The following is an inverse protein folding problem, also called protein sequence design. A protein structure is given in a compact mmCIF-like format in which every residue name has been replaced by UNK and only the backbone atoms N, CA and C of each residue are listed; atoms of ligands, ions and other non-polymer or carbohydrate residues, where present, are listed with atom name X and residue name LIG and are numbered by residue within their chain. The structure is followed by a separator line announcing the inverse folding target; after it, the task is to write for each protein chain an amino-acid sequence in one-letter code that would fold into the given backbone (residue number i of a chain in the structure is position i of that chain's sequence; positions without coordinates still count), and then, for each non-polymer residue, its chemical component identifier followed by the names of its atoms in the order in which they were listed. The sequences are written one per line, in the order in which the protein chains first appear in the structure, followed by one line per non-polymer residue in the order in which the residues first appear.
data_IF_585724679538
#
_entry.id   IF_585724679538
#
_cell.length_a   1.000
_cell.length_b   1.000
_cell.length_c   1.000
_cell.angle_alpha   90.00
_cell.angle_beta   90.00
_cell.angle_gamma   90.00
#
_symmetry.space_group_name_H-M   'P 1'
#
loop_
_entity.id
_entity.type
_entity.pdbx_description
1 polymer ?
#
# COMPACT_ATOMS: atom_id res chain seq x y z
N UNK A 1 32.60 9.70 -24.03
CA UNK A 1 31.94 9.50 -24.88
C UNK A 1 30.87 8.23 -23.51
N UNK A 2 31.88 7.25 -22.70
CA UNK A 2 30.93 6.78 -21.93
C UNK A 2 30.46 7.38 -20.46
N UNK A 3 31.04 8.44 -20.13
CA UNK A 3 30.33 9.54 -19.13
C UNK A 3 28.93 10.13 -19.39
N UNK A 4 29.04 10.48 -20.13
CA UNK A 4 27.68 11.01 -20.71
C UNK A 4 26.30 10.06 -20.63
N UNK A 5 26.37 8.82 -20.57
CA UNK A 5 25.51 7.82 -21.68
C UNK A 5 25.38 7.29 -19.53
N UNK A 6 26.30 7.26 -18.63
CA UNK A 6 25.81 6.65 -17.30
C UNK A 6 25.30 8.21 -16.91
N UNK A 7 25.59 9.33 -16.67
CA UNK A 7 24.19 10.39 -16.41
C UNK A 7 23.56 10.74 -16.89
N UNK A 8 23.05 10.26 -18.12
CA UNK A 8 21.72 10.08 -18.94
C UNK A 8 21.24 8.88 -18.28
N UNK A 9 21.52 8.17 -17.96
CA UNK A 9 21.01 6.76 -17.56
C UNK A 9 20.51 6.89 -15.72
N UNK A 10 21.09 7.88 -15.26
CA UNK A 10 20.77 7.99 -14.11
C UNK A 10 20.10 9.04 -13.65
N UNK A 11 20.15 9.52 -14.62
CA UNK A 11 18.86 10.93 -14.52
C UNK A 11 17.30 10.22 -15.48
N UNK A 12 17.44 9.39 -16.04
CA UNK A 12 16.50 8.62 -16.52
C UNK A 12 15.86 7.72 -15.38
N UNK A 13 16.98 7.50 -14.61
CA UNK A 13 16.54 6.44 -13.42
C UNK A 13 15.60 7.31 -12.33
N UNK A 14 16.73 8.50 -12.24
CA UNK A 14 15.72 9.33 -10.58
C UNK A 14 14.28 9.99 -11.37
N UNK A 15 14.41 10.42 -12.63
CA UNK A 15 13.25 10.87 -13.23
C UNK A 15 11.79 9.99 -12.85
N UNK A 16 12.04 8.56 -12.99
CA UNK A 16 11.28 7.05 -13.27
C UNK A 16 11.34 7.42 -11.47
N UNK A 17 12.32 7.49 -10.82
CA UNK A 17 11.92 7.05 -9.40
C UNK A 17 10.90 8.11 -8.79
N UNK A 18 10.92 9.66 -9.43
CA UNK A 18 10.13 10.35 -8.69
C UNK A 18 8.44 10.02 -9.13
N UNK A 19 8.23 9.49 -10.34
CA UNK A 19 7.28 9.41 -10.90
C UNK A 19 6.48 8.44 -10.06
N UNK A 20 7.28 7.52 -9.63
CA UNK A 20 7.13 6.18 -8.64
C UNK A 20 6.18 7.05 -7.28
N UNK A 21 6.89 8.00 -7.19
CA UNK A 21 6.39 8.88 -5.84
C UNK A 21 5.00 9.36 -6.20
N UNK A 22 4.72 9.90 -7.11
CA UNK A 22 3.84 10.59 -7.51
C UNK A 22 2.32 9.14 -7.33
N UNK A 23 2.90 8.18 -8.41
CA UNK A 23 1.82 7.17 -8.10
C UNK A 23 1.57 6.40 -7.37
N UNK A 24 2.86 6.08 -5.92
CA UNK A 24 2.08 6.12 -4.59
C UNK A 24 1.04 7.19 -3.71
N UNK A 25 1.79 8.55 -4.21
CA UNK A 25 0.72 8.85 -3.19
C UNK A 25 -0.86 9.76 -3.56
N UNK A 26 -0.45 9.45 -4.95
CA UNK A 26 -1.97 9.30 -5.71
C UNK A 26 -2.60 7.59 -5.44
N UNK A 27 -2.41 6.64 -4.90
CA UNK A 27 -3.13 5.46 -4.47
C UNK A 27 -3.44 4.40 -6.14
N UNK A 28 -2.55 5.34 -6.95
CA UNK A 28 -2.45 4.27 -8.33
C UNK A 28 -1.63 3.35 -8.54
N UNK A 29 -2.17 2.02 -7.87
CA UNK A 29 -1.97 0.90 -7.55
C UNK A 29 -1.24 0.18 -9.15
N UNK A 30 -1.93 0.16 -9.91
CA UNK A 30 -1.89 -0.20 -11.71
C UNK A 30 -0.69 0.09 -12.27
N UNK A 31 -0.48 1.70 -12.30
CA UNK A 31 0.54 2.19 -12.53
C UNK A 31 1.51 2.00 -11.59
N UNK A 32 2.21 1.64 -10.29
CA UNK A 32 2.76 1.35 -10.11
C UNK A 32 3.45 0.17 -10.61
N UNK A 33 2.63 -0.97 -10.76
CA UNK A 33 2.68 -2.51 -11.30
C UNK A 33 3.78 -2.16 -12.52
N UNK A 34 3.05 -1.36 -13.34
CA UNK A 34 3.78 -0.83 -15.44
C UNK A 34 5.14 -0.49 -14.93
N UNK A 35 5.08 0.40 -13.75
CA UNK A 35 6.39 1.29 -13.27
C UNK A 35 7.12 0.09 -13.05
N UNK A 36 7.70 -0.58 -12.41
CA UNK A 36 8.42 -1.76 -11.96
C UNK A 36 9.07 -2.81 -13.03
N UNK A 37 8.40 -2.67 -13.87
CA UNK A 37 9.17 -3.65 -14.91
C UNK A 37 10.17 -2.42 -15.93
N UNK A 38 9.36 -0.93 -15.71
CA UNK A 38 10.75 -0.44 -16.27
C UNK A 38 12.15 0.14 -15.60
N UNK A 39 11.53 0.40 -14.73
CA UNK A 39 12.81 -0.16 -13.37
C UNK A 39 13.76 -0.74 -13.42
N UNK A 40 13.31 -2.67 -14.05
CA UNK A 40 14.59 -3.47 -14.11
C UNK A 40 14.86 -3.32 -15.45
N UNK A 41 13.98 -2.72 -16.27
CA UNK A 41 15.01 -2.42 -17.50
C UNK A 41 16.09 -1.43 -17.37
N UNK A 42 15.76 -0.25 -16.60
CA UNK A 42 16.50 0.98 -16.33
C UNK A 42 17.90 0.43 -15.92
N UNK A 43 17.74 -0.26 -14.64
CA UNK A 43 18.60 -1.08 -13.83
C UNK A 43 19.71 -1.92 -14.39
N UNK A 44 19.28 -3.03 -15.64
CA UNK A 44 19.83 -3.95 -16.62
C UNK A 44 20.55 -2.71 -17.50
N UNK A 45 20.29 -1.51 -17.77
CA UNK A 45 21.30 -1.12 -18.46
C UNK A 45 22.02 0.57 -17.87
N UNK A 46 22.00 0.13 -16.25
CA UNK A 46 22.93 0.93 -15.75
C UNK A 46 24.67 0.01 -15.80
N UNK A 47 25.98 0.58 -16.67
CA UNK A 47 27.02 -0.22 -16.71
C UNK A 47 27.28 -0.17 -15.32
N UNK A 48 27.54 -1.57 -14.71
CA UNK A 48 28.76 -1.74 -13.65
C UNK A 48 29.80 -1.22 -13.85
N UNK A 49 30.13 0.04 -13.44
CA UNK A 49 31.27 0.55 -13.21
C UNK A 49 31.71 1.60 -12.53
N UNK A 50 32.58 1.65 -10.97
CA UNK A 50 33.56 2.65 -10.59
C UNK A 50 33.71 3.67 -10.42
N UNK A 51 33.40 4.66 -11.42
CA UNK A 51 33.63 6.15 -10.44
C UNK A 51 32.47 7.63 -10.47
N UNK A 52 31.55 7.04 -9.89
CA UNK A 52 30.00 7.27 -9.62
C UNK A 52 29.69 7.22 -8.43
N UNK A 53 29.74 7.20 -7.86
CA UNK A 53 29.35 6.57 -6.14
C UNK A 53 28.28 8.14 -5.30
N UNK A 54 28.31 9.17 -5.62
CA UNK A 54 27.91 10.21 -5.19
C UNK A 54 26.16 9.74 -6.16
N UNK A 55 26.44 9.30 -7.08
CA UNK A 55 25.14 9.43 -8.32
C UNK A 55 24.35 8.14 -7.94
N UNK A 56 25.18 7.38 -7.28
CA UNK A 56 24.41 6.04 -6.93
C UNK A 56 23.99 6.34 -5.15
N UNK A 57 24.32 7.04 -4.41
CA UNK A 57 24.19 7.57 -3.46
C UNK A 57 22.49 8.16 -3.39
N UNK A 58 22.49 8.92 -4.25
CA UNK A 58 21.40 9.80 -4.58
C UNK A 58 20.42 8.93 -5.22
N UNK A 59 20.45 8.18 -5.96
CA UNK A 59 19.60 6.85 -6.01
C UNK A 59 19.27 5.99 -5.47
N UNK A 60 20.31 5.82 -4.75
CA UNK A 60 19.58 5.04 -3.34
C UNK A 60 18.72 5.38 -2.22
N UNK A 61 19.34 6.82 -2.37
CA UNK A 61 18.36 7.08 -1.42
C UNK A 61 17.09 7.84 -1.75
N UNK A 62 16.89 8.15 -2.71
CA UNK A 62 14.89 7.96 -3.35
C UNK A 62 14.50 6.70 -3.70
N UNK A 63 15.33 5.56 -3.79
CA UNK A 63 14.98 4.18 -4.08
C UNK A 63 13.97 3.78 -2.76
N UNK A 64 15.20 4.26 -1.25
CA UNK A 64 14.98 3.70 -0.57
C UNK A 64 13.59 4.77 0.58
N UNK A 65 13.82 5.83 0.00
CA UNK A 65 12.40 6.36 -0.05
C UNK A 65 10.58 6.17 0.01
N UNK A 66 11.03 5.60 -1.71
CA UNK A 66 10.22 5.07 -2.24
C UNK A 66 9.62 3.89 -1.60
N UNK A 67 10.30 2.93 -1.22
CA UNK A 67 10.19 1.26 -0.46
C UNK A 67 9.59 1.81 0.96
N UNK A 68 9.77 2.85 1.81
CA UNK A 68 9.30 3.07 3.19
C UNK A 68 7.79 3.93 2.49
N UNK A 69 7.88 4.84 2.05
CA UNK A 69 6.22 5.02 1.56
C UNK A 69 5.51 3.67 1.00
N UNK A 70 5.84 3.20 0.21
CA UNK A 70 5.17 1.68 -0.47
C UNK A 70 4.90 1.04 0.78
N UNK A 71 5.51 0.49 1.91
CA UNK A 71 5.32 -0.03 3.29
C UNK A 71 4.56 0.94 3.83
N UNK A 72 4.43 1.79 4.07
CA UNK A 72 3.56 2.69 4.83
C UNK A 72 2.48 2.47 4.16
N UNK A 73 2.14 2.41 2.67
CA UNK A 73 0.96 2.59 2.01
C UNK A 73 0.08 1.39 2.34
N UNK A 74 1.01 0.20 2.13
CA UNK A 74 0.60 -1.31 2.08
C UNK A 74 0.14 -1.60 3.51
N UNK A 75 0.28 -0.83 4.71
CA UNK A 75 0.19 -0.49 6.17
C UNK A 75 -1.30 -0.54 6.04
N UNK A 76 -1.33 0.79 5.65
CA UNK A 76 -2.56 1.80 5.54
C UNK A 76 -3.85 1.03 4.92
N UNK A 77 -3.79 0.68 3.70
CA UNK A 77 -4.38 -0.82 3.05
C UNK A 77 -4.56 -1.73 3.35
N UNK A 78 -4.09 -2.49 4.29
CA UNK A 78 -4.52 -3.64 5.24
C UNK A 78 -4.98 -3.33 6.59
N UNK A 79 -5.21 -2.05 7.06
CA UNK A 79 -5.91 -1.56 8.30
C UNK A 79 -6.74 -1.51 8.01
N UNK A 80 -7.31 -0.73 6.77
CA UNK A 80 -8.44 -0.56 6.49
C UNK A 80 -9.20 -1.58 5.48
N UNK A 81 -8.46 -2.64 4.66
CA UNK A 81 -9.48 -3.87 4.86
C UNK A 81 -9.79 -4.58 5.98
N UNK A 82 -8.57 -4.66 7.19
CA UNK A 82 -9.20 -5.12 8.30
C UNK A 82 -10.38 -4.05 9.11
N UNK A 83 -10.66 -3.39 9.18
CA UNK A 83 -11.69 -1.93 9.95
C UNK A 83 -13.07 -2.38 8.56
N UNK A 84 -12.96 -2.93 7.66
CA UNK A 84 -14.06 -2.89 6.54
C UNK A 84 -14.92 -4.45 6.97
N UNK A 85 -13.62 -5.52 7.19
CA UNK A 85 -14.20 -7.06 7.81
C UNK A 85 -14.34 -6.90 9.30
N UNK A 86 -14.42 -5.99 10.17
CA UNK A 86 -15.15 -5.73 11.40
C UNK A 86 -16.61 -4.77 11.09
N UNK A 87 -16.43 -4.37 10.46
CA UNK A 87 -17.77 -3.90 9.95
C UNK A 87 -18.63 -4.42 9.19
N UNK A 88 -18.37 -5.85 8.32
CA UNK A 88 -19.27 -6.57 7.89
C UNK A 88 -19.03 -8.15 8.76
N UNK A 89 -18.83 -7.97 9.49
CA UNK A 89 -18.85 -8.97 10.47
C UNK A 89 -20.17 -8.60 11.27
N UNK A 90 -21.15 -9.32 11.38
CA UNK A 90 -22.60 -8.72 12.26
C UNK A 90 -22.01 -8.94 13.90
N UNK A 91 -22.10 -7.77 14.11
CA UNK A 91 -22.04 -8.12 15.55
C UNK A 91 -22.29 -8.49 16.32
N UNK A 92 -21.63 -9.98 16.62
CA UNK A 92 -21.56 -11.07 17.46
C UNK A 92 -22.85 -10.66 18.88
N UNK A 93 -23.94 -10.70 18.41
CA UNK A 93 -25.26 -9.93 19.20
C UNK A 93 -24.74 -9.78 20.67
N UNK A 94 -25.07 -8.40 21.15
CA UNK A 94 -25.48 -7.67 22.09
C UNK A 94 -25.45 -8.49 23.09
N UNK A 95 -24.84 -9.46 24.19
CA UNK A 95 -25.56 -9.86 25.15
C UNK A 95 -25.96 -8.88 25.99
N UNK A 96 -27.59 -8.80 26.23
CA UNK A 96 -27.98 -7.67 26.96
C UNK A 96 -28.66 -8.38 28.54
N UNK A 97 -28.31 -7.97 29.30
CA UNK A 97 -28.83 -8.67 30.76
C UNK A 97 -30.08 -8.36 31.05
N UNK A 98 -31.39 -8.92 30.89
CA UNK A 98 -32.69 -8.69 31.13
C UNK A 98 -32.70 -8.20 32.51
N UNK A 99 -33.86 -7.34 32.80
CA UNK A 99 -34.01 -7.15 34.15
C UNK A 99 -35.11 -8.20 34.92
N UNK A 100 -34.87 -9.38 34.65
CA UNK A 100 -34.91 -11.14 35.55
C UNK A 100 -33.43 -11.52 35.75
N UNK A 101 -32.32 -10.86 35.14
CA UNK A 101 -30.82 -11.34 35.20
C UNK A 101 -30.29 -12.49 34.07
N UNK A 102 -31.88 -12.90 33.26
CA UNK A 102 -31.25 -13.79 31.57
C UNK A 102 -30.61 -13.49 31.23
N UNK A 103 -29.63 -13.84 30.26
CA UNK A 103 -28.86 -13.37 29.53
C UNK A 103 -29.82 -13.47 28.00
N UNK A 104 -29.70 -12.26 27.21
CA UNK A 104 -30.42 -12.47 26.27
C UNK A 104 -29.57 -12.04 25.04
N UNK A 105 -29.57 -12.55 24.31
CA UNK A 105 -28.87 -11.92 22.91
C UNK A 105 -29.38 -11.60 21.78
N UNK A 106 -29.32 -9.99 21.53
CA UNK A 106 -29.83 -9.58 20.94
C UNK A 106 -28.80 -9.46 19.36
N UNK A 107 -29.51 -10.11 18.69
CA UNK A 107 -28.65 -10.59 17.02
C UNK A 107 -30.00 -10.20 16.19
N UNK A 108 -29.65 -9.31 15.07
CA UNK A 108 -30.52 -8.90 14.13
C UNK A 108 -30.81 -10.30 13.56
N UNK A 109 -31.85 -10.90 14.07
CA UNK A 109 -32.76 -12.10 13.44
C UNK A 109 -33.98 -11.05 12.93
N UNK A 110 -33.84 -11.12 11.47
CA UNK A 110 -35.08 -11.20 10.78
C UNK A 110 -36.18 -11.93 10.86
N UNK A 111 -36.71 -12.10 12.41
CA UNK A 111 -37.59 -13.18 12.86
C UNK A 111 -38.91 -12.40 13.08
N UNK A 112 -39.95 -12.07 12.55
CA UNK A 112 -40.89 -11.57 12.73
C UNK A 112 -41.56 -11.47 14.10
N UNK A 113 -41.59 -10.45 14.53
CA UNK A 113 -42.81 -10.08 15.82
C UNK A 113 -44.09 -10.93 15.64
N UNK A 114 -44.22 -12.21 16.18
CA UNK A 114 -45.82 -12.66 16.46
C UNK A 114 -46.28 -12.41 17.75
N UNK A 115 -46.94 -11.45 18.05
CA UNK A 115 -47.67 -10.69 19.34
C UNK A 115 -48.81 -11.51 18.77
N UNK A 116 -48.98 -12.99 20.15
CA UNK A 116 -49.92 -13.44 20.02
C UNK A 116 -50.58 -13.52 21.30
N UNK A 117 -51.44 -12.63 22.03
CA UNK A 117 -52.50 -12.16 23.36
C UNK A 117 -52.93 -13.28 23.58
#
# INVERSE_FOLDING_TARGET
MAMLSLTAAADALEDHLDRERKLILAGEIDGLLRASAEKERLLARLPGSGDNAETFARLRRKADRNQQLLLAAARGLKAAAKRMETLKTPATGLRTYGRDGAAATLGNSRRGVNHQV
#
